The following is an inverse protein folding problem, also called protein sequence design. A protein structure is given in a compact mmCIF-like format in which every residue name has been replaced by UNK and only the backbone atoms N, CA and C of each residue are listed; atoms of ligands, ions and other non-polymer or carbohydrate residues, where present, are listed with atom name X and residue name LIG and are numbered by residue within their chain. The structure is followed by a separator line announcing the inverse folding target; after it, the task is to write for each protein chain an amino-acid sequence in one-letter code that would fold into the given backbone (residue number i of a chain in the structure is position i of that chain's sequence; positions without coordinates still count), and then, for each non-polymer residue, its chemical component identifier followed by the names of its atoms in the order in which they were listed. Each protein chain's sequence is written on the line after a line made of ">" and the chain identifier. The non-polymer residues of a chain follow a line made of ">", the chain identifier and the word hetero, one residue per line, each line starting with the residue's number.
data_IF_758109228922
#
_entry.id   IF_758109228922
#
_cell.length_a   1.000
_cell.length_b   1.000
_cell.length_c   1.000
_cell.angle_alpha   90.00
_cell.angle_beta   90.00
_cell.angle_gamma   90.00
#
_symmetry.space_group_name_H-M   'P 1'
#
loop_
_entity.id
_entity.type
_entity.pdbx_description
1 polymer ?
#
# COMPACT_ATOMS: atom_id res chain seq x y z
N UNK A 1 -50.43 -21.54 -53.70
CA UNK A 1 -49.51 -21.71 -54.50
C UNK A 1 -48.13 -20.94 -53.53
N UNK A 2 -46.77 -21.65 -53.43
CA UNK A 2 -46.65 -22.85 -54.20
C UNK A 2 -45.90 -23.47 -53.45
N UNK A 3 -45.80 -24.40 -53.86
CA UNK A 3 -45.18 -26.13 -53.29
C UNK A 3 -43.62 -26.33 -53.25
N UNK A 4 -42.74 -26.79 -52.72
CA UNK A 4 -41.67 -27.84 -52.84
C UNK A 4 -40.44 -27.92 -51.59
N UNK A 5 -40.65 -29.24 -51.13
CA UNK A 5 -40.46 -30.34 -50.70
C UNK A 5 -38.75 -30.51 -50.92
N UNK A 6 -38.08 -31.25 -50.11
CA UNK A 6 -37.93 -32.72 -49.82
C UNK A 6 -36.33 -32.69 -48.78
N UNK A 7 -36.80 -33.53 -47.67
CA UNK A 7 -35.74 -34.50 -47.40
C UNK A 7 -35.07 -34.39 -45.94
N UNK A 8 -34.33 -35.08 -45.04
CA UNK A 8 -35.01 -36.30 -44.55
C UNK A 8 -34.91 -36.67 -43.72
N UNK A 9 -35.99 -37.75 -43.14
CA UNK A 9 -36.28 -38.28 -41.36
C UNK A 9 -34.50 -38.61 -41.00
N UNK A 10 -34.61 -39.44 -39.93
CA UNK A 10 -34.92 -39.89 -39.05
C UNK A 10 -34.88 -40.59 -37.22
N UNK A 11 -36.28 -40.60 -37.28
CA UNK A 11 -36.55 -40.89 -35.80
C UNK A 11 -36.49 -42.75 -36.18
N UNK A 12 -35.92 -43.42 -35.21
CA UNK A 12 -36.54 -44.83 -34.87
C UNK A 12 -36.97 -44.30 -33.87
N UNK A 13 -37.78 -45.48 -32.85
CA UNK A 13 -38.55 -45.89 -32.13
C UNK A 13 -38.50 -47.36 -32.41
N UNK A 14 -38.21 -48.45 -30.85
CA UNK A 14 -39.06 -49.33 -30.79
C UNK A 14 -38.27 -50.14 -29.62
N UNK A 15 -39.40 -49.87 -28.82
CA UNK A 15 -39.23 -50.97 -27.37
C UNK A 15 -38.79 -52.76 -27.85
N UNK A 16 -38.37 -53.52 -26.95
CA UNK A 16 -39.53 -53.89 -26.08
C UNK A 16 -38.42 -55.02 -25.13
N UNK A 17 -39.10 -55.22 -23.74
CA UNK A 17 -39.45 -56.45 -23.12
C UNK A 17 -38.03 -56.59 -22.22
N UNK A 18 -38.33 -56.83 -21.08
CA UNK A 18 -38.51 -57.34 -19.88
C UNK A 18 -37.77 -59.00 -19.65
N UNK A 19 -36.53 -58.84 -19.85
CA UNK A 19 -36.32 -60.86 -18.72
C UNK A 19 -35.55 -60.42 -17.39
N UNK A 20 -36.06 -60.96 -16.73
CA UNK A 20 -36.02 -60.73 -14.93
C UNK A 20 -34.39 -62.09 -15.03
N UNK A 21 -33.49 -62.29 -15.27
CA UNK A 21 -32.67 -63.16 -14.50
C UNK A 21 -31.34 -62.76 -14.13
N UNK A 22 -31.91 -63.01 -12.26
CA UNK A 22 -30.57 -62.50 -11.74
C UNK A 22 -28.84 -63.07 -11.76
N UNK A 23 -28.27 -61.68 -11.41
CA UNK A 23 -26.55 -61.98 -11.24
C UNK A 23 -26.34 -61.04 -10.28
N UNK A 24 -26.18 -61.03 -9.50
CA UNK A 24 -25.63 -60.12 -8.55
C UNK A 24 -23.73 -60.38 -8.96
N UNK A 25 -23.45 -59.19 -9.11
CA UNK A 25 -21.73 -58.61 -9.48
C UNK A 25 -21.52 -57.62 -8.79
N UNK A 26 -20.73 -57.26 -8.36
CA UNK A 26 -20.05 -55.99 -7.21
C UNK A 26 -19.86 -55.26 -7.62
N UNK A 27 -19.81 -53.87 -7.00
CA UNK A 27 -19.47 -52.40 -7.21
C UNK A 27 -17.73 -52.33 -8.17
N UNK A 28 -18.48 -51.02 -8.80
CA UNK A 28 -16.81 -49.95 -9.15
C UNK A 28 -17.64 -49.03 -10.00
N UNK A 29 -18.04 -47.83 -9.24
CA UNK A 29 -17.89 -46.51 -9.54
C UNK A 29 -16.77 -45.77 -10.20
N UNK A 30 -16.91 -45.68 -11.12
CA UNK A 30 -16.19 -44.94 -11.93
C UNK A 30 -17.28 -43.19 -12.04
N UNK A 31 -16.84 -42.07 -11.32
CA UNK A 31 -17.50 -40.94 -11.30
C UNK A 31 -16.70 -40.29 -12.85
N UNK A 32 -17.55 -39.15 -13.60
CA UNK A 32 -17.17 -38.70 -14.34
C UNK A 32 -17.23 -37.07 -14.02
N UNK A 33 -16.07 -36.23 -13.67
CA UNK A 33 -16.26 -34.81 -13.24
C UNK A 33 -15.03 -33.57 -14.15
N UNK A 34 -15.73 -32.55 -14.02
CA UNK A 34 -15.14 -31.48 -14.98
C UNK A 34 -13.82 -31.37 -14.89
N UNK A 35 -13.05 -30.81 -16.28
CA UNK A 35 -12.23 -30.23 -16.25
C UNK A 35 -12.53 -28.52 -16.21
N UNK A 36 -12.02 -28.07 -14.71
CA UNK A 36 -12.34 -26.61 -14.71
C UNK A 36 -10.79 -25.99 -14.95
N UNK A 37 -10.82 -25.01 -16.02
CA UNK A 37 -9.29 -24.23 -15.79
C UNK A 37 -9.33 -23.97 -14.48
N UNK A 38 -8.12 -23.84 -14.03
CA UNK A 38 -7.23 -23.18 -12.68
C UNK A 38 -6.76 -21.76 -12.99
N UNK A 39 -7.27 -20.96 -12.57
CA UNK A 39 -7.04 -19.75 -12.35
C UNK A 39 -5.92 -20.18 -11.48
N UNK A 40 -4.66 -19.32 -11.34
CA UNK A 40 -3.60 -19.05 -10.11
C UNK A 40 -4.83 -18.86 -8.61
N UNK A 41 -5.18 -19.46 -8.20
CA UNK A 41 -5.41 -19.52 -6.72
C UNK A 41 -4.31 -20.41 -5.85
N UNK A 42 -3.37 -19.88 -4.99
CA UNK A 42 -3.11 -20.50 -4.43
C UNK A 42 -3.68 -21.34 -3.22
N UNK A 43 -3.80 -22.54 -3.88
CA UNK A 43 -5.23 -23.70 -2.93
C UNK A 43 -4.63 -23.59 -1.04
N UNK A 44 -4.93 -23.38 -0.35
CA UNK A 44 -4.34 -22.96 1.01
C UNK A 44 -3.76 -24.77 1.26
N UNK A 45 -2.21 -24.34 1.25
CA UNK A 45 -1.91 -25.88 1.98
C UNK A 45 -1.83 -26.04 3.31
N UNK A 46 -2.44 -27.61 3.41
CA UNK A 46 -2.36 -28.05 4.76
C UNK A 46 -0.94 -28.01 5.15
N UNK A 47 -0.73 -27.41 6.12
CA UNK A 47 0.71 -27.18 6.65
C UNK A 47 0.61 -27.88 8.09
N UNK A 48 1.97 -28.65 8.37
CA UNK A 48 1.74 -29.49 9.85
C UNK A 48 2.47 -28.41 10.78
N UNK A 49 1.72 -27.83 11.86
CA UNK A 49 2.17 -27.30 12.95
C UNK A 49 2.55 -27.92 13.89
N UNK A 50 4.15 -28.10 14.21
CA UNK A 50 4.80 -28.41 14.89
C UNK A 50 4.68 -28.25 16.92
N UNK A 51 4.14 -26.94 16.81
CA UNK A 51 3.64 -26.31 18.33
C UNK A 51 1.96 -27.24 18.99
N UNK A 52 1.21 -27.35 18.12
CA UNK A 52 -0.25 -27.58 18.10
C UNK A 52 -0.38 -29.34 17.93
N UNK A 53 0.85 -29.67 17.37
CA UNK A 53 0.62 -31.39 16.38
C UNK A 53 -0.66 -31.55 15.43
N UNK A 54 -1.60 -30.23 14.95
CA UNK A 54 -2.45 -30.24 13.77
C UNK A 54 -2.48 -30.09 12.64
N UNK A 55 -2.62 -30.59 11.46
CA UNK A 55 -2.72 -29.74 10.11
C UNK A 55 -3.20 -28.69 10.46
N UNK A 56 -2.99 -27.35 10.10
CA UNK A 56 -3.39 -26.18 9.96
C UNK A 56 -3.50 -25.92 8.29
N UNK A 57 -4.33 -25.53 7.99
CA UNK A 57 -4.65 -24.69 6.49
C UNK A 57 -3.84 -23.37 6.39
N UNK A 58 -2.35 -24.01 5.90
CA UNK A 58 -1.54 -22.31 5.83
C UNK A 58 -1.60 -22.33 4.71
N UNK A 59 -1.47 -20.64 4.58
CA UNK A 59 -1.05 -20.08 3.87
C UNK A 59 0.59 -20.32 3.20
N UNK A 60 0.89 -20.88 2.46
CA UNK A 60 2.19 -21.50 2.41
C UNK A 60 3.02 -20.85 2.05
N UNK A 61 3.29 -19.19 2.78
CA UNK A 61 4.07 -18.08 2.31
C UNK A 61 3.54 -17.13 3.78
N UNK A 62 4.68 -16.95 4.74
CA UNK A 62 4.46 -16.17 5.41
C UNK A 62 4.05 -14.32 5.20
N UNK A 63 2.93 -14.15 5.88
CA UNK A 63 2.81 -12.27 5.45
C UNK A 63 3.55 -11.50 5.74
N UNK A 64 4.22 -10.87 5.07
CA UNK A 64 5.46 -9.80 5.15
C UNK A 64 4.80 -8.96 4.38
N UNK A 65 5.46 -7.95 4.96
CA UNK A 65 4.61 -6.30 4.67
C UNK A 65 5.94 -5.42 4.66
N UNK A 66 6.38 -4.80 3.03
CA UNK A 66 7.24 -3.87 2.96
C UNK A 66 6.70 -2.49 2.45
N UNK A 67 7.30 -1.57 2.67
CA UNK A 67 7.53 -0.28 2.15
C UNK A 67 8.52 0.31 1.51
N UNK A 68 8.15 0.87 0.13
CA UNK A 68 8.97 1.64 -0.77
C UNK A 68 8.43 2.63 -0.59
N UNK A 69 9.51 4.04 -0.53
CA UNK A 69 10.57 4.20 0.02
C UNK A 69 10.70 4.08 1.44
N UNK A 70 11.83 3.15 1.78
CA UNK A 70 11.62 2.93 3.49
C UNK A 70 12.16 4.52 4.00
N UNK A 71 12.98 4.99 3.94
CA UNK A 71 13.81 6.54 4.28
C UNK A 71 13.23 7.95 2.53
N UNK A 72 12.59 8.73 2.72
CA UNK A 72 12.39 9.60 2.07
C UNK A 72 12.93 11.07 2.09
N UNK A 73 13.74 11.48 1.45
CA UNK A 73 13.96 13.31 1.84
C UNK A 73 13.60 13.39 0.82
N UNK A 74 12.83 15.22 1.13
CA UNK A 74 12.38 15.70 -0.40
C UNK A 74 12.66 17.15 0.37
N UNK A 75 12.41 17.69 -0.46
CA UNK A 75 12.50 19.37 -0.46
C UNK A 75 10.61 19.89 -0.47
N UNK A 76 10.61 20.43 0.53
CA UNK A 76 9.08 21.22 0.65
C UNK A 76 8.42 21.57 -0.38
N UNK A 77 7.23 21.39 -0.50
CA UNK A 77 6.67 21.46 -1.75
C UNK A 77 7.28 20.62 -2.46
N UNK A 78 7.52 19.60 -2.45
CA UNK A 78 7.50 18.06 -3.38
C UNK A 78 6.76 16.89 -2.88
N UNK A 79 6.40 16.18 -4.11
CA UNK A 79 5.49 15.44 -3.73
C UNK A 79 5.91 14.15 -3.05
N UNK A 80 5.60 13.77 -1.98
CA UNK A 80 5.99 12.53 -1.43
C UNK A 80 4.98 11.35 -1.43
N UNK A 81 5.52 10.07 -2.07
CA UNK A 81 4.64 8.63 -2.13
C UNK A 81 5.43 7.48 -1.66
N UNK A 82 4.74 6.93 -0.76
CA UNK A 82 4.99 5.62 -0.11
C UNK A 82 4.57 4.71 -0.81
N UNK A 83 4.76 3.51 -1.31
CA UNK A 83 3.82 2.01 -1.51
C UNK A 83 4.18 1.52 -0.76
N UNK A 84 3.23 0.23 0.18
CA UNK A 84 3.35 -0.63 1.04
C UNK A 84 2.75 -1.91 0.11
N UNK A 85 3.42 -2.67 0.23
CA UNK A 85 3.34 -4.07 -0.49
C UNK A 85 2.84 -5.11 0.45
N UNK A 86 2.64 -6.46 0.12
CA UNK A 86 2.25 -7.25 1.12
C UNK A 86 2.38 -8.78 0.15
N UNK A 87 2.78 -9.45 0.66
CA UNK A 87 3.18 -10.87 0.17
C UNK A 87 1.87 -12.21 -0.32
N UNK A 88 0.99 -11.48 0.36
CA UNK A 88 -0.49 -12.28 0.13
C UNK A 88 -1.44 -11.09 0.08
N UNK A 89 -2.50 -11.15 -0.62
CA UNK A 89 -3.53 -10.36 -0.80
C UNK A 89 -4.67 -10.31 0.32
N UNK A 90 -4.13 -8.83 0.90
CA UNK A 90 -4.79 -8.48 2.27
C UNK A 90 -4.96 -6.59 2.31
N UNK A 91 -6.13 -6.51 3.05
CA UNK A 91 -6.31 -4.93 3.24
C UNK A 91 -5.33 -4.16 4.33
N UNK A 92 -4.90 -2.88 3.10
CA UNK A 92 -3.97 -2.46 3.71
C UNK A 92 -4.39 -1.35 4.33
N UNK A 93 -3.96 -0.50 5.24
CA UNK A 93 -4.11 0.78 5.56
C UNK A 93 -2.99 2.01 6.10
N UNK A 94 -2.93 3.39 6.21
CA UNK A 94 -1.51 4.23 6.78
C UNK A 94 -2.15 4.41 7.59
N UNK A 95 -1.47 4.70 8.35
CA UNK A 95 -1.44 5.73 9.65
C UNK A 95 -0.01 6.46 10.06
N UNK A 96 -0.07 7.29 10.59
CA UNK A 96 0.96 7.89 11.36
C UNK A 96 1.67 7.21 12.10
N UNK A 97 2.66 7.29 12.42
CA UNK A 97 3.50 6.12 13.32
C UNK A 97 2.78 6.81 15.15
N UNK A 98 2.64 7.69 15.35
CA UNK A 98 2.27 8.52 16.53
C UNK A 98 0.85 8.21 16.53
N UNK A 99 0.28 8.04 16.13
CA UNK A 99 -1.58 7.55 15.94
C UNK A 99 -2.36 9.13 15.88
N UNK A 100 -1.41 10.06 15.07
CA UNK A 100 -1.45 11.31 14.39
C UNK A 100 -2.30 11.08 13.69
N UNK A 101 -3.72 11.92 13.06
CA UNK A 101 -4.80 11.84 11.75
C UNK A 101 -3.45 12.03 10.66
N UNK A 102 -3.45 11.41 9.73
CA UNK A 102 -2.70 11.70 8.22
C UNK A 102 -2.88 13.00 8.12
N UNK A 103 -1.75 13.96 7.30
CA UNK A 103 -2.24 15.21 6.61
C UNK A 103 -3.22 15.61 5.92
N UNK A 104 -3.89 16.74 6.11
CA UNK A 104 -5.08 16.57 5.44
C UNK A 104 -5.04 16.40 3.68
N UNK A 105 -4.25 17.07 2.94
CA UNK A 105 -3.74 16.73 1.59
C UNK A 105 -3.40 15.43 1.24
N UNK A 106 -3.33 14.82 2.36
CA UNK A 106 -3.19 13.00 2.12
C UNK A 106 -3.57 12.17 1.37
N UNK A 107 -3.55 11.88 0.57
CA UNK A 107 -4.17 10.70 -0.79
C UNK A 107 -4.38 9.43 -0.41
N UNK A 108 -4.65 8.58 0.23
CA UNK A 108 -4.86 7.45 0.53
C UNK A 108 -5.50 6.09 -0.65
N UNK A 109 -4.76 5.68 -1.38
CA UNK A 109 -5.15 4.45 -1.86
C UNK A 109 -4.89 3.14 -1.52
N UNK A 110 -5.23 1.99 -2.62
CA UNK A 110 -5.50 0.60 -2.33
C UNK A 110 -4.01 -0.20 -1.00
N UNK A 111 -2.65 0.51 -1.74
CA UNK A 111 -1.41 0.31 -1.34
C UNK A 111 -0.43 1.63 -1.54
N UNK A 112 -1.35 3.19 -1.36
CA UNK A 112 -0.07 3.89 -1.13
C UNK A 112 -0.80 5.23 -0.43
N UNK A 113 0.05 5.85 -0.16
CA UNK A 113 -0.09 7.47 0.44
C UNK A 113 0.90 7.95 -0.14
N UNK A 114 -0.07 9.52 -0.62
CA UNK A 114 0.53 10.43 -1.72
C UNK A 114 0.11 11.47 -1.18
N UNK A 115 1.34 12.36 -0.50
CA UNK A 115 1.27 13.77 -0.25
C UNK A 115 1.44 14.64 -1.61
N UNK A 116 0.74 15.40 -1.61
CA UNK A 116 0.51 15.99 -3.18
C UNK A 116 1.88 17.59 -3.41
N UNK A 117 1.43 17.95 -2.23
CA UNK A 117 2.22 19.07 -1.63
C UNK A 117 2.86 18.79 -0.14
N UNK A 118 4.09 18.63 0.17
CA UNK A 118 4.82 18.45 1.39
C UNK A 118 5.32 19.66 2.54
N UNK A 119 4.61 19.47 3.26
CA UNK A 119 4.92 20.65 4.25
C UNK A 119 6.03 19.98 5.30
N UNK A 120 6.89 21.09 5.86
CA UNK A 120 7.99 20.60 6.69
C UNK A 120 7.07 19.77 8.43
N UNK A 121 5.86 20.09 8.22
CA UNK A 121 4.61 19.54 9.28
C UNK A 121 4.47 18.18 9.29
N UNK A 122 4.33 17.62 7.79
CA UNK A 122 4.12 16.39 7.30
C UNK A 122 5.35 15.69 7.50
N UNK A 123 6.41 16.10 8.00
CA UNK A 123 7.57 15.35 8.48
C UNK A 123 7.57 14.35 9.62
N UNK A 124 8.07 12.72 9.57
CA UNK A 124 7.73 12.20 10.49
C UNK A 124 7.76 10.52 9.73
N UNK A 125 7.63 9.60 11.06
CA UNK A 125 7.09 8.36 10.48
C UNK A 125 5.75 7.71 10.24
N UNK A 126 5.63 7.09 9.21
CA UNK A 126 4.34 6.39 8.40
C UNK A 126 3.92 5.50 8.65
N UNK A 127 2.80 5.09 9.17
CA UNK A 127 2.81 3.09 9.12
C UNK A 127 2.06 2.39 8.55
N UNK A 128 2.18 1.87 7.72
CA UNK A 128 1.37 0.44 6.97
C UNK A 128 1.06 -0.56 7.75
N UNK A 129 0.11 -1.14 7.43
CA UNK A 129 -0.87 -2.32 8.65
C UNK A 129 -1.59 -3.08 7.91
N UNK A 130 -1.83 -4.44 8.53
CA UNK A 130 -2.89 -5.13 7.60
C UNK A 130 -4.52 -4.66 8.94
N UNK A 131 -5.49 -4.62 8.16
CA UNK A 131 -7.03 -4.56 8.97
C UNK A 131 -7.42 -5.84 9.09
N UNK A 132 -7.43 -5.98 10.16
CA UNK A 132 -8.11 -7.47 10.34
C UNK A 132 -7.51 -7.96 11.56
N UNK A 133 -7.21 -9.10 12.08
CA UNK A 133 -7.15 -9.93 13.32
C UNK A 133 -5.78 -10.01 13.42
N UNK A 134 -5.09 -9.43 12.23
CA UNK A 134 -3.21 -9.67 12.40
C UNK A 134 -3.02 -8.26 11.92
N UNK A 135 -3.78 -7.52 13.00
CA UNK A 135 -2.90 -6.02 12.80
C UNK A 135 -1.43 -5.41 13.67
N UNK A 136 -0.82 -6.67 14.00
CA UNK A 136 0.69 -7.22 14.82
C UNK A 136 1.64 -6.44 13.35
N UNK A 137 0.92 -7.15 12.33
CA UNK A 137 2.07 -6.96 10.82
C UNK A 137 1.98 -5.47 10.34
N UNK A 138 3.10 -4.75 10.45
CA UNK A 138 2.59 -3.51 9.82
C UNK A 138 4.64 -3.17 9.40
N UNK A 139 4.97 -2.29 8.73
CA UNK A 139 6.15 -1.63 8.52
C UNK A 139 6.05 -0.34 8.42
N UNK A 140 7.01 0.65 8.65
CA UNK A 140 7.29 1.94 9.00
C UNK A 140 7.88 2.82 7.84
N UNK A 141 7.69 3.73 7.68
CA UNK A 141 7.89 4.53 6.27
C UNK A 141 8.77 5.64 7.11
N UNK A 142 10.15 6.57 6.70
CA UNK A 142 10.39 7.57 7.55
C UNK A 142 9.78 8.73 6.14
N UNK A 143 9.64 10.06 6.62
CA UNK A 143 9.72 11.07 5.64
C UNK A 143 10.64 12.27 6.34
N UNK A 144 11.49 12.86 5.68
CA UNK A 144 12.19 13.67 6.43
C UNK A 144 12.15 14.98 5.38
N UNK A 145 11.60 16.01 5.45
CA UNK A 145 11.40 17.12 4.33
C UNK A 145 12.29 18.32 4.97
N UNK A 146 13.03 18.80 4.20
CA UNK A 146 13.81 20.00 4.39
C UNK A 146 13.24 21.46 3.80
N UNK A 147 13.39 22.59 4.03
CA UNK A 147 13.34 23.83 3.53
C UNK A 147 14.81 24.24 2.86
N UNK A 148 15.29 25.01 2.01
CA UNK A 148 15.40 26.10 1.51
C UNK A 148 15.02 26.93 1.95
N UNK A 149 15.55 28.38 2.19
CA UNK A 149 14.89 29.46 2.58
C UNK A 149 14.95 29.76 1.07
N UNK A 150 13.88 30.82 1.23
CA UNK A 150 13.57 31.74 -0.22
C UNK A 150 14.89 32.11 -0.65
N UNK A 151 14.73 32.37 -2.02
CA UNK A 151 15.90 33.49 -2.25
C UNK A 151 16.54 35.04 -1.43
N UNK A 152 14.97 35.09 -1.07
CA UNK A 152 15.22 36.50 -0.24
C UNK A 152 15.17 36.74 1.31
N UNK A 153 15.35 35.09 1.67
CA UNK A 153 15.63 34.70 3.28
C UNK A 153 16.70 33.91 3.28
N UNK A 154 17.69 33.63 4.73
CA UNK A 154 18.84 33.19 5.36
C UNK A 154 18.31 32.34 5.75
N UNK A 155 18.86 31.09 6.16
CA UNK A 155 19.05 29.54 7.11
C UNK A 155 19.56 30.45 8.15
N UNK A 156 18.52 30.50 9.70
CA UNK A 156 19.65 30.82 10.98
C UNK A 156 19.97 29.68 11.65
N UNK A 157 20.95 29.77 12.45
CA UNK A 157 21.76 28.00 13.11
C UNK A 157 20.90 27.24 13.83
N UNK A 158 19.78 27.79 14.28
CA UNK A 158 18.69 26.99 14.64
C UNK A 158 17.46 26.19 13.20
N UNK A 159 18.01 26.50 12.04
CA UNK A 159 17.30 26.02 10.86
C UNK A 159 15.75 27.08 10.71
N UNK A 160 15.49 27.76 11.41
CA UNK A 160 14.77 29.03 10.91
C UNK A 160 14.98 30.15 9.55
N UNK A 161 13.96 30.17 9.03
CA UNK A 161 13.85 30.86 7.67
C UNK A 161 13.85 32.31 7.97
N UNK A 162 14.80 33.68 7.90
CA UNK A 162 14.10 34.86 7.88
C UNK A 162 14.53 35.71 6.67
N UNK A 163 13.61 36.60 6.57
CA UNK A 163 14.30 37.53 5.39
C UNK A 163 15.66 37.97 5.27
N UNK A 164 16.07 37.97 4.06
CA UNK A 164 17.51 39.07 4.10
C UNK A 164 17.04 40.28 4.97
N UNK A 165 16.52 41.14 4.32
CA UNK A 165 16.54 42.25 5.07
C UNK A 165 16.42 42.27 7.04
N UNK A 166 15.94 40.89 7.38
CA UNK A 166 16.01 41.10 9.13
C UNK A 166 17.12 40.48 9.38
N UNK A 167 18.40 40.98 8.74
CA UNK A 167 19.86 40.31 9.07
C UNK A 167 20.49 41.37 9.22
N UNK A 168 21.31 41.48 10.81
CA UNK A 168 21.69 42.41 11.01
C UNK A 168 21.05 44.07 11.22
N UNK A 169 19.80 43.95 11.17
CA UNK A 169 18.90 45.10 11.62
C UNK A 169 18.68 45.58 13.24
N UNK A 170 19.11 44.63 13.56
CA UNK A 170 19.00 45.17 15.82
C UNK A 170 17.75 44.00 15.90
N UNK A 171 17.26 43.26 15.45
CA UNK A 171 16.55 42.57 16.31
C UNK A 171 16.50 41.13 16.07
N UNK A 172 16.13 40.16 17.04
CA UNK A 172 16.65 39.00 17.20
C UNK A 172 15.71 38.51 16.62
N UNK A 173 15.50 38.20 15.16
CA UNK A 173 14.45 36.98 14.52
C UNK A 173 14.53 35.89 14.34
N UNK A 174 15.64 35.27 14.19
CA UNK A 174 15.93 33.95 14.70
C UNK A 174 15.93 33.32 15.92
N UNK A 175 15.67 33.93 17.08
CA UNK A 175 15.29 33.86 18.49
C UNK A 175 16.62 32.94 19.10
N UNK A 176 17.84 32.54 18.10
CA UNK A 176 19.11 31.98 18.63
C UNK A 176 20.31 33.20 18.14
N UNK A 177 19.87 34.29 18.17
CA UNK A 177 20.51 35.78 17.51
C UNK A 177 21.48 35.28 16.36
N UNK A 178 21.39 34.68 15.03
CA UNK A 178 22.39 33.81 14.26
C UNK A 178 21.62 34.63 13.20
N UNK A 179 21.34 35.44 12.71
CA UNK A 179 20.94 36.94 12.09
C UNK A 179 21.46 38.13 12.91
N UNK A 180 21.82 38.46 13.85
CA UNK A 180 22.63 39.38 14.40
C UNK A 180 24.30 38.92 14.09
N UNK A 181 24.66 37.95 13.92
CA UNK A 181 25.99 37.51 14.15
C UNK A 181 26.81 37.58 13.34
N UNK A 182 28.20 38.59 13.21
CA UNK A 182 28.75 38.49 12.10
C UNK A 182 28.88 39.51 11.09
N UNK A 183 27.75 40.82 11.67
CA UNK A 183 27.42 41.82 10.44
C UNK A 183 28.45 42.90 10.32
N UNK A 184 28.88 42.66 9.36
CA UNK A 184 30.11 43.75 9.24
C UNK A 184 29.65 45.19 9.63
N UNK A 185 30.51 46.04 9.74
CA UNK A 185 30.33 47.21 10.38
C UNK A 185 29.79 48.21 9.07
N UNK A 186 30.08 47.88 8.04
CA UNK A 186 29.64 48.81 6.81
C UNK A 186 27.97 48.86 6.82
N UNK A 187 27.18 48.00 7.41
CA UNK A 187 25.63 47.83 7.25
C UNK A 187 24.88 48.48 8.54
N UNK A 188 26.00 48.67 9.50
CA UNK A 188 25.56 49.64 10.79
C UNK A 188 26.02 51.08 10.68
N UNK A 189 25.97 51.56 9.57
CA UNK A 189 25.53 53.04 9.47
C UNK A 189 24.86 53.97 8.63
N UNK A 190 23.72 53.56 8.46
CA UNK A 190 22.39 54.17 7.82
C UNK A 190 21.54 54.48 8.84
N UNK A 191 22.27 54.86 10.07
CA UNK A 191 21.08 55.95 11.25
C UNK A 191 22.68 56.43 11.85
N UNK A 192 22.90 57.60 11.41
CA UNK A 192 23.70 58.27 12.14
C UNK A 192 22.51 59.96 11.55
#
# INVERSE_FOLDING_TARGET
>A
MTWMLFSSYFVCYVGVLSVSLGLRVVSSDYVNVALKKQTHQENPAVVWDARTGNEKLGFAKPLTITVSPKNLRLKEGEPAVFRCTSSVPVPLRWSTSSNKSLPVQASVGDNYLAIPETRISDSGSYKCFVVGEESRFFTVARLDIWSECEADQMTCSNGKCVPISYICDGDNDCRDMSDEQNCLPIFAFNFI
#
